data_IF_835881698408
#
_entry.id   IF_835881698408
#
_cell.length_a   1.000
_cell.length_b   1.000
_cell.length_c   1.000
_cell.angle_alpha   90.00
_cell.angle_beta   90.00
_cell.angle_gamma   90.00
#
_symmetry.space_group_name_H-M   'P 1'
#
loop_
_entity.id
_entity.type
_entity.pdbx_description
1 polymer ?
#
# COMPACT_ATOMS: atom_id res chain seq x y z
N UNK A 1 -14.83 32.40 -7.28
CA UNK A 1 -15.38 32.10 -5.98
C UNK A 1 -13.72 31.34 -5.26
N UNK A 2 -13.82 32.01 -4.69
CA UNK A 2 -12.12 31.60 -3.80
C UNK A 2 -13.13 30.40 -2.46
N UNK A 3 -12.25 29.22 -3.26
CA UNK A 3 -12.64 28.04 -2.89
C UNK A 3 -11.66 27.58 -1.50
N UNK A 4 -11.17 28.59 -0.46
CA UNK A 4 -10.48 28.75 0.79
C UNK A 4 -10.69 27.96 1.90
N UNK A 5 -12.23 27.31 2.07
CA UNK A 5 -12.94 27.00 3.11
C UNK A 5 -13.71 25.77 2.74
N UNK A 6 -13.00 24.55 1.58
CA UNK A 6 -13.95 23.48 1.47
C UNK A 6 -13.90 22.36 2.36
N UNK A 7 -14.51 22.31 4.10
CA UNK A 7 -14.18 21.24 5.15
C UNK A 7 -14.41 19.43 3.88
N UNK A 8 -13.39 18.84 4.78
CA UNK A 8 -13.73 17.49 4.51
C UNK A 8 -15.01 16.66 5.55
N UNK A 9 -15.99 16.01 4.75
CA UNK A 9 -16.82 15.33 5.57
C UNK A 9 -16.92 13.65 5.70
N UNK A 10 -17.30 12.67 6.27
CA UNK A 10 -18.03 11.71 5.93
C UNK A 10 -18.39 11.58 4.80
N UNK A 11 -18.29 10.75 3.96
CA UNK A 11 -19.78 10.40 2.78
C UNK A 11 -20.46 10.01 2.91
N UNK A 12 -22.08 10.62 2.51
CA UNK A 12 -22.97 8.97 2.59
C UNK A 12 -23.00 8.07 1.84
N UNK A 13 -24.26 7.21 2.16
CA UNK A 13 -24.28 6.28 1.10
C UNK A 13 -24.42 6.56 -0.61
N UNK A 14 -25.25 8.01 -0.73
CA UNK A 14 -25.32 8.43 -2.44
C UNK A 14 -24.06 8.51 -2.66
N UNK A 15 -22.83 9.71 -1.91
CA UNK A 15 -21.97 10.34 -2.10
C UNK A 15 -20.85 9.54 -2.55
N UNK A 16 -20.93 7.57 -1.70
CA UNK A 16 -19.98 6.78 -1.73
C UNK A 16 -20.34 5.80 -3.32
N UNK A 17 -21.71 5.90 -3.69
CA UNK A 17 -22.56 4.87 -4.85
C UNK A 17 -21.52 6.10 -5.76
N UNK A 18 -22.11 7.44 -6.15
CA UNK A 18 -21.72 8.48 -7.03
C UNK A 18 -20.48 8.59 -7.02
N UNK A 19 -19.17 8.47 -5.54
CA UNK A 19 -18.07 8.22 -6.57
C UNK A 19 -17.31 6.63 -6.93
N UNK A 20 -18.04 5.72 -6.75
CA UNK A 20 -17.83 4.41 -7.00
C UNK A 20 -18.07 4.57 -8.72
N UNK A 21 -19.35 5.52 -9.35
CA UNK A 21 -19.75 5.76 -10.64
C UNK A 21 -18.90 6.32 -11.37
N UNK A 22 -18.06 7.60 -10.63
CA UNK A 22 -16.98 8.48 -11.10
C UNK A 22 -15.66 8.04 -11.17
N UNK A 23 -15.66 6.76 -10.53
CA UNK A 23 -13.98 6.01 -10.71
C UNK A 23 -13.76 4.77 -11.66
N UNK A 24 -14.95 4.58 -12.06
CA UNK A 24 -15.10 3.33 -12.89
C UNK A 24 -14.49 3.28 -13.91
N UNK A 25 -15.14 4.63 -14.69
CA UNK A 25 -14.55 4.48 -16.16
C UNK A 25 -12.71 4.77 -16.02
N UNK A 26 -11.97 5.12 -15.24
CA UNK A 26 -10.72 4.96 -14.86
C UNK A 26 -10.12 3.52 -14.65
N UNK A 27 -10.99 3.64 -12.95
CA UNK A 27 -10.48 2.44 -12.06
C UNK A 27 -11.09 1.15 -11.92
N UNK A 28 -12.27 1.13 -13.01
CA UNK A 28 -13.06 -0.35 -12.82
C UNK A 28 -12.68 -0.97 -14.41
N UNK A 29 -11.85 -0.57 -15.44
CA UNK A 29 -11.57 -0.84 -16.58
C UNK A 29 -11.40 -2.49 -16.76
N UNK A 30 -12.30 -2.80 -17.79
CA UNK A 30 -12.43 -4.30 -17.46
C UNK A 30 -13.34 -5.00 -16.93
N UNK A 31 -14.42 -4.35 -15.57
CA UNK A 31 -15.53 -4.96 -15.11
C UNK A 31 -16.39 -3.57 -15.52
N UNK A 32 -17.41 -4.46 -15.05
CA UNK A 32 -19.04 -4.14 -15.26
C UNK A 32 -19.27 -2.50 -13.53
N UNK A 33 -19.85 -1.80 -13.92
CA UNK A 33 -19.75 -1.13 -12.66
C UNK A 33 -20.57 -1.41 -11.68
N UNK A 34 -21.60 -2.90 -11.53
CA UNK A 34 -22.05 -4.06 -10.81
C UNK A 34 -20.44 -4.63 -10.03
N UNK A 35 -19.82 -5.11 -10.56
CA UNK A 35 -18.37 -5.92 -10.37
C UNK A 35 -17.38 -5.22 -9.73
N UNK A 36 -17.44 -3.87 -10.53
CA UNK A 36 -16.55 -2.60 -9.55
C UNK A 36 -16.89 -2.18 -8.37
N UNK A 37 -18.12 -2.11 -8.10
CA UNK A 37 -19.08 -1.80 -6.86
C UNK A 37 -18.67 -2.83 -6.03
N UNK A 38 -19.31 -4.47 -6.26
CA UNK A 38 -19.01 -5.37 -5.54
C UNK A 38 -18.05 -5.40 -4.96
N UNK A 39 -16.60 -5.73 -6.09
CA UNK A 39 -14.85 -5.36 -5.25
C UNK A 39 -14.76 -4.54 -3.88
N UNK A 40 -15.67 -3.16 -3.89
CA UNK A 40 -15.27 -2.49 -2.96
C UNK A 40 -15.91 -2.63 -1.72
N UNK A 41 -17.02 -3.47 -1.85
CA UNK A 41 -17.88 -4.12 -0.93
C UNK A 41 -17.20 -4.89 -0.11
N UNK A 42 -16.82 -5.83 -0.93
CA UNK A 42 -15.66 -7.13 -0.15
C UNK A 42 -14.47 -6.44 0.15
N UNK A 43 -14.08 -5.29 -0.10
CA UNK A 43 -13.07 -4.56 0.68
C UNK A 43 -13.07 -4.20 2.09
N UNK A 44 -14.30 -3.67 2.24
CA UNK A 44 -15.25 -3.20 3.60
C UNK A 44 -15.17 -4.38 4.63
N UNK A 45 -15.39 -5.61 3.63
CA UNK A 45 -15.69 -6.81 4.92
C UNK A 45 -14.47 -7.28 5.43
N UNK A 46 -12.91 -6.57 5.00
CA UNK A 46 -12.22 -7.31 5.54
C UNK A 46 -11.78 -7.08 6.80
N UNK A 47 -11.65 -7.67 8.03
CA UNK A 47 -11.22 -7.84 9.21
C UNK A 47 -10.56 -6.54 9.38
N UNK A 48 -9.77 -5.88 8.40
CA UNK A 48 -8.58 -4.75 8.53
C UNK A 48 -9.29 -3.65 7.88
N UNK A 49 -10.86 -4.02 7.54
CA UNK A 49 -11.38 -2.93 7.27
C UNK A 49 -12.60 -2.38 7.66
N UNK A 50 -12.73 -3.08 8.74
CA UNK A 50 -13.86 -3.16 9.87
C UNK A 50 -14.04 -1.96 10.83
N UNK A 51 -14.70 -1.86 11.58
CA UNK A 51 -15.18 -0.67 12.89
C UNK A 51 -14.52 0.71 12.21
N UNK A 52 -14.75 1.55 11.30
CA UNK A 52 -14.71 2.65 10.78
C UNK A 52 -13.35 2.80 9.77
N UNK A 53 -12.45 1.79 9.97
CA UNK A 53 -11.29 1.29 9.67
C UNK A 53 -10.77 1.28 7.95
N UNK A 54 -12.11 1.75 7.38
CA UNK A 54 -12.17 2.10 6.00
C UNK A 54 -13.53 3.32 6.04
N UNK A 55 -13.00 4.06 5.55
CA UNK A 55 -14.09 5.24 5.42
C UNK A 55 -13.95 6.32 3.97
N UNK A 56 -14.86 6.52 3.27
CA UNK A 56 -15.15 7.12 2.21
C UNK A 56 -15.30 8.76 2.99
N UNK A 57 -14.43 9.82 2.66
CA UNK A 57 -14.53 11.31 2.67
C UNK A 57 -14.57 12.32 1.33
N UNK A 58 -15.41 13.17 1.60
CA UNK A 58 -15.75 14.25 0.54
C UNK A 58 -15.47 15.55 1.00
N UNK A 59 -14.94 16.12 0.04
CA UNK A 59 -14.67 17.38 -0.14
C UNK A 59 -15.67 18.53 -0.78
N UNK A 60 -17.01 18.40 0.68
CA UNK A 60 -18.01 19.58 -0.18
C UNK A 60 -18.08 20.73 0.38
N UNK A 61 -19.00 21.50 -0.31
CA UNK A 61 -19.65 23.29 -0.09
C UNK A 61 -19.89 23.01 1.89
N UNK A 62 -19.53 23.76 2.75
CA UNK A 62 -19.85 24.08 3.99
C UNK A 62 -21.65 24.11 4.21
N UNK A 63 -22.00 24.68 3.17
CA UNK A 63 -23.21 25.30 2.97
C UNK A 63 -24.29 23.61 2.99
N UNK A 64 -23.53 22.94 1.73
CA UNK A 64 -24.30 21.82 1.46
C UNK A 64 -23.41 20.93 1.49
N UNK A 65 -22.94 20.24 2.80
CA UNK A 65 -21.73 19.04 2.85
C UNK A 65 -22.50 17.61 1.86
N UNK A 66 -23.91 17.47 2.04
CA UNK A 66 -24.50 16.47 1.55
C UNK A 66 -24.71 16.14 -0.27
N UNK A 67 -23.90 17.22 -0.75
CA UNK A 67 -24.22 17.18 -2.38
C UNK A 67 -23.61 15.85 -2.87
N UNK A 68 -24.20 15.57 -3.57
CA UNK A 68 -23.79 14.36 -4.75
C UNK A 68 -22.58 14.97 -5.67
N UNK A 69 -22.63 16.16 -5.70
CA UNK A 69 -21.69 17.44 -6.35
C UNK A 69 -20.47 17.54 -5.94
N UNK A 70 -20.38 16.85 -5.04
CA UNK A 70 -18.75 17.00 -3.92
C UNK A 70 -17.77 17.29 -5.09
N UNK A 71 -16.55 18.00 -4.85
CA UNK A 71 -15.58 17.77 -5.22
C UNK A 71 -14.35 16.72 -5.32
N UNK A 72 -14.17 16.27 -4.68
CA UNK A 72 -13.18 15.22 -4.68
C UNK A 72 -13.62 13.92 -3.55
N UNK A 73 -13.46 12.93 -4.02
CA UNK A 73 -13.65 11.45 -2.66
C UNK A 73 -12.38 10.78 -2.85
N UNK A 74 -12.32 10.25 -1.34
CA UNK A 74 -11.14 9.41 -0.86
C UNK A 74 -11.37 8.72 0.31
N UNK A 75 -10.81 7.21 -0.17
CA UNK A 75 -10.72 6.71 0.39
C UNK A 75 -9.75 6.05 1.44
N UNK A 76 -10.21 6.20 3.21
CA UNK A 76 -9.26 5.79 4.07
C UNK A 76 -9.31 4.74 4.15
N UNK A 77 -7.72 4.08 4.49
CA UNK A 77 -7.41 2.84 5.37
C UNK A 77 -7.16 3.13 6.45
N UNK A 78 -7.32 2.33 7.41
CA UNK A 78 -6.82 2.93 9.25
C UNK A 78 -6.02 1.52 9.11
N UNK A 79 -4.85 1.78 9.34
CA UNK A 79 -3.92 0.29 8.93
C UNK A 79 -3.04 0.83 9.75
N UNK A 80 -2.94 -0.02 11.11
CA UNK A 80 -1.90 0.75 12.32
C UNK A 80 -1.84 1.54 12.81
N UNK A 81 -1.21 1.85 13.69
CA UNK A 81 -1.08 2.75 15.14
C UNK A 81 0.63 3.34 14.42
N UNK A 82 1.05 4.35 13.32
CA UNK A 82 2.00 4.73 12.95
C UNK A 82 2.93 5.19 14.02
N UNK A 83 4.18 5.18 13.76
CA UNK A 83 5.36 5.66 14.38
C UNK A 83 5.53 6.73 14.62
N UNK A 84 5.53 7.86 15.47
CA UNK A 84 6.20 9.17 15.47
C UNK A 84 7.52 9.10 16.23
N UNK A 85 8.52 10.01 15.69
CA UNK A 85 9.25 10.60 16.53
C UNK A 85 10.33 11.60 16.56
N UNK A 86 10.47 12.93 17.65
CA UNK A 86 11.21 13.51 17.12
C UNK A 86 12.46 13.81 17.94
N UNK A 87 13.46 14.51 18.03
CA UNK A 87 14.56 14.49 18.52
C UNK A 87 15.06 14.67 20.10
N UNK A 88 13.58 15.35 20.80
CA UNK A 88 13.17 15.60 22.00
C UNK A 88 12.34 14.69 22.21
N UNK A 89 11.90 13.70 21.71
CA UNK A 89 11.48 12.65 22.55
C UNK A 89 12.53 11.31 23.38
N UNK A 90 11.65 10.67 24.09
CA UNK A 90 12.52 9.94 25.20
C UNK A 90 12.34 8.69 24.23
N UNK A 91 11.58 8.52 23.70
CA UNK A 91 11.06 6.90 22.41
C UNK A 91 9.92 7.82 21.46
N UNK A 92 10.17 7.09 20.49
CA UNK A 92 9.09 7.15 19.12
C UNK A 92 7.74 6.53 20.07
N UNK A 93 6.68 7.43 19.75
CA UNK A 93 5.24 7.12 20.13
C UNK A 93 4.62 6.56 19.05
N UNK A 94 3.46 6.42 19.39
CA UNK A 94 2.27 5.54 18.39
C UNK A 94 1.09 6.92 18.07
N UNK A 95 0.69 7.30 17.39
CA UNK A 95 0.06 8.56 16.39
C UNK A 95 -1.25 8.01 15.92
N UNK A 96 -1.95 8.75 16.22
CA UNK A 96 -3.44 8.36 15.02
C UNK A 96 -2.87 9.38 13.22
N UNK A 97 -2.95 8.18 12.32
CA UNK A 97 -2.82 8.80 11.03
C UNK A 97 -3.43 7.71 10.04
N UNK A 98 -3.54 7.99 8.90
CA UNK A 98 -4.38 7.55 8.07
C UNK A 98 -3.92 7.21 6.41
N UNK A 99 -3.80 6.06 6.51
CA UNK A 99 -3.83 5.55 4.80
C UNK A 99 -4.60 6.09 3.33
N UNK A 100 -3.92 6.50 2.69
CA UNK A 100 -5.07 7.53 1.70
C UNK A 100 -4.80 6.09 0.77
N UNK A 101 -6.28 5.69 0.48
CA UNK A 101 -6.13 3.97 -0.18
C UNK A 101 -6.45 4.98 -1.79
N UNK A 102 -6.99 5.82 -2.32
CA UNK A 102 -7.54 6.46 -3.14
C UNK A 102 -7.80 8.03 -2.77
N UNK A 103 -7.51 8.68 -3.91
CA UNK A 103 -8.04 10.50 -4.08
C UNK A 103 -8.65 10.33 -5.85
N UNK A 104 -9.80 10.95 -5.70
CA UNK A 104 -10.10 11.06 -6.93
C UNK A 104 -11.26 12.21 -7.51
N UNK A 105 -10.52 12.87 -8.30
CA UNK A 105 -11.49 14.56 -8.90
C UNK A 105 -11.74 14.29 -10.26
N UNK A 106 -13.12 14.14 -10.56
CA UNK A 106 -13.82 14.01 -11.62
C UNK A 106 -12.93 15.28 -12.44
N UNK A 107 -12.68 15.04 -13.90
CA UNK A 107 -12.11 16.24 -15.37
C UNK A 107 -12.90 17.54 -15.04
N UNK A 108 -13.90 17.07 -14.83
CA UNK A 108 -14.85 18.51 -15.02
C UNK A 108 -14.67 19.40 -13.66
N UNK A 109 -14.14 18.69 -12.54
CA UNK A 109 -13.42 19.77 -11.48
C UNK A 109 -11.99 19.63 -11.17
N UNK A 110 -11.28 19.67 -12.11
CA UNK A 110 -9.85 19.57 -12.53
C UNK A 110 -9.66 20.91 -12.58
N UNK A 111 -9.89 21.72 -11.59
CA UNK A 111 -8.38 23.03 -10.96
C UNK A 111 -7.34 22.27 -10.50
N UNK A 112 -6.02 22.80 -11.34
CA UNK A 112 -4.36 22.73 -11.44
C UNK A 112 -4.32 23.42 -9.35
N UNK A 113 -4.84 24.21 -8.91
CA UNK A 113 -4.82 24.34 -7.35
C UNK A 113 -5.79 23.71 -6.44
N UNK A 114 -6.77 23.26 -6.88
CA UNK A 114 -7.49 22.84 -5.75
C UNK A 114 -7.17 20.81 -5.68
N UNK A 115 -6.86 20.40 -7.31
CA UNK A 115 -5.95 19.42 -7.11
C UNK A 115 -4.66 19.26 -6.01
N UNK A 116 -3.97 19.86 -6.45
CA UNK A 116 -2.44 20.39 -5.69
C UNK A 116 -2.21 20.76 -4.55
N UNK A 117 -3.26 21.79 -4.03
CA UNK A 117 -3.26 21.65 -2.74
C UNK A 117 -3.64 20.54 -1.85
N UNK A 118 -4.62 19.26 -2.79
CA UNK A 118 -5.10 18.33 -2.27
C UNK A 118 -4.13 17.25 -1.58
N UNK A 119 -3.08 16.83 -3.22
CA UNK A 119 -2.18 16.33 -2.76
C UNK A 119 -1.02 17.06 -2.38
N UNK A 120 -0.72 18.33 -1.84
CA UNK A 120 0.31 18.53 -1.24
C UNK A 120 0.38 18.77 -0.16
N UNK A 121 -1.02 18.26 0.37
CA UNK A 121 -1.69 18.58 1.80
C UNK A 121 -0.87 16.62 1.90
N UNK A 122 -0.39 15.64 1.25
CA UNK A 122 -1.14 14.42 1.64
C UNK A 122 0.40 13.59 0.64
N UNK A 123 0.96 13.84 -0.58
CA UNK A 123 1.38 12.95 -1.40
C UNK A 123 3.40 13.90 -1.05
N UNK A 124 4.06 13.26 0.10
CA UNK A 124 5.53 13.00 0.06
C UNK A 124 5.93 12.15 -1.39
N UNK A 125 7.06 12.54 -1.91
CA UNK A 125 7.58 12.21 -3.49
C UNK A 125 7.66 11.12 -3.11
N UNK A 126 6.94 9.68 -3.55
CA UNK A 126 7.08 8.67 -3.84
C UNK A 126 7.72 8.11 -5.33
N UNK A 127 9.10 7.39 -4.60
CA UNK A 127 9.99 6.95 -5.78
C UNK A 127 9.50 5.82 -6.13
N UNK A 128 8.79 5.36 -7.38
CA UNK A 128 8.51 3.79 -7.63
C UNK A 128 9.82 3.45 -8.44
N UNK A 129 10.38 2.27 -8.27
CA UNK A 129 10.77 1.52 -8.93
C UNK A 129 10.10 0.49 -9.50
N UNK A 130 10.96 0.50 -11.20
CA UNK A 130 10.39 -0.77 -11.95
C UNK A 130 11.45 -1.86 -12.33
N UNK A 131 11.45 -3.28 -12.58
CA UNK A 131 12.16 -4.04 -12.39
C UNK A 131 11.74 -4.97 -13.75
N UNK A 132 12.67 -4.64 -15.18
CA UNK A 132 11.97 -5.87 -16.19
C UNK A 132 12.50 -6.93 -15.78
N UNK A 133 12.15 -8.33 -16.03
CA UNK A 133 12.87 -10.02 -15.41
C UNK A 133 13.49 -10.36 -16.69
N UNK A 134 14.82 -10.55 -16.32
CA UNK A 134 15.67 -11.09 -17.62
C UNK A 134 15.14 -12.88 -17.90
N UNK A 135 15.47 -12.66 -19.01
CA UNK A 135 15.66 -14.25 -19.65
C UNK A 135 16.30 -15.21 -18.43
N UNK A 136 17.84 -14.26 -18.39
CA UNK A 136 18.86 -15.66 -17.96
C UNK A 136 19.18 -14.89 -16.39
N UNK A 137 18.26 -15.19 -15.70
CA UNK A 137 18.39 -14.96 -14.24
C UNK A 137 18.88 -15.77 -13.46
N UNK A 138 19.71 -16.31 -13.31
CA UNK A 138 20.38 -17.49 -11.99
C UNK A 138 20.71 -16.84 -10.71
N UNK A 139 20.05 -17.46 -9.88
CA UNK A 139 20.22 -17.50 -8.45
C UNK A 139 21.12 -18.28 -7.58
N UNK A 140 21.98 -18.13 -6.97
CA UNK A 140 22.68 -19.15 -6.36
C UNK A 140 21.70 -20.34 -5.41
N UNK A 141 22.27 -21.42 -5.84
CA UNK A 141 21.59 -23.03 -5.02
C UNK A 141 21.49 -22.58 -3.40
N UNK A 142 21.73 -21.69 -3.21
CA UNK A 142 22.31 -21.87 -1.53
C UNK A 142 20.76 -21.48 -0.58
N UNK A 143 20.73 -22.60 0.33
CA UNK A 143 19.39 -23.66 0.95
C UNK A 143 19.35 -22.41 1.84
N UNK A 144 19.87 -21.32 2.03
CA UNK A 144 19.69 -20.42 3.18
C UNK A 144 18.55 -19.85 2.80
N UNK A 145 17.86 -19.45 1.48
CA UNK A 145 16.69 -18.80 1.35
C UNK A 145 15.41 -20.00 1.02
N UNK A 146 14.81 -19.32 2.20
CA UNK A 146 13.08 -20.07 2.09
C UNK A 146 12.04 -18.57 2.21
N UNK A 147 10.99 -19.84 1.48
CA UNK A 147 9.37 -18.82 1.05
C UNK A 147 8.53 -19.12 1.89
N UNK A 148 8.53 -18.06 3.05
CA UNK A 148 8.16 -18.10 4.45
C UNK A 148 6.34 -18.35 4.05
N UNK A 149 5.75 -19.59 4.68
CA UNK A 149 4.37 -19.24 4.73
C UNK A 149 3.58 -18.24 5.35
N UNK A 150 2.36 -18.56 5.58
CA UNK A 150 1.67 -17.27 6.30
C UNK A 150 2.25 -16.42 7.69
N UNK A 151 1.95 -17.86 8.36
CA UNK A 151 2.40 -17.82 9.76
C UNK A 151 4.00 -16.92 9.89
N UNK A 152 4.72 -17.92 9.26
CA UNK A 152 6.49 -17.01 9.16
C UNK A 152 6.55 -15.57 8.16
N UNK A 153 5.59 -15.22 7.38
CA UNK A 153 5.42 -13.52 7.32
C UNK A 153 5.01 -12.79 8.39
N UNK A 154 4.08 -13.28 9.16
CA UNK A 154 3.69 -12.33 10.75
C UNK A 154 5.12 -12.59 11.47
N UNK A 155 6.00 -13.41 11.64
CA UNK A 155 7.04 -13.06 12.72
C UNK A 155 8.02 -12.35 11.80
N UNK A 156 8.03 -12.34 10.34
CA UNK A 156 9.12 -11.20 9.47
C UNK A 156 8.92 -10.07 9.62
N UNK A 157 7.37 -9.36 9.68
CA UNK A 157 6.73 -8.31 9.63
C UNK A 157 6.85 -8.01 11.41
N UNK A 158 6.75 -8.89 12.13
CA UNK A 158 7.14 -8.34 13.45
C UNK A 158 8.38 -7.86 13.93
N UNK A 159 9.50 -8.76 13.23
CA UNK A 159 10.43 -8.17 13.75
C UNK A 159 11.06 -6.85 12.95
N UNK A 160 10.84 -6.85 11.54
CA UNK A 160 10.49 -5.78 10.57
C UNK A 160 10.38 -4.46 11.79
N UNK A 161 9.18 -4.73 12.29
CA UNK A 161 8.59 -3.45 13.35
C UNK A 161 9.31 -3.29 13.79
N UNK A 162 10.23 -3.99 14.60
CA UNK A 162 11.06 -3.47 16.03
C UNK A 162 12.29 -3.31 15.37
N UNK A 163 12.80 -3.29 14.06
CA UNK A 163 13.87 -2.20 13.55
C UNK A 163 13.22 -1.34 13.19
N UNK A 164 12.09 -1.03 12.53
CA UNK A 164 12.01 0.05 12.36
C UNK A 164 11.74 1.04 12.97
N UNK A 165 11.10 0.56 14.30
CA UNK A 165 11.03 1.55 15.54
C UNK A 165 12.42 2.56 15.94
N UNK A 166 13.33 1.27 15.84
CA UNK A 166 14.88 1.66 16.49
C UNK A 166 15.44 2.93 15.61
N UNK A 167 14.79 2.39 13.77
CA UNK A 167 15.66 3.17 12.51
C UNK A 167 14.79 4.78 12.89
N UNK A 168 13.47 4.76 13.07
CA UNK A 168 12.81 5.95 13.32
C UNK A 168 13.58 6.78 14.10
N UNK A 169 13.52 6.35 15.23
CA UNK A 169 14.12 6.71 16.83
C UNK A 169 15.34 7.28 16.26
N UNK A 170 16.32 6.77 15.76
CA UNK A 170 17.51 6.98 15.21
C UNK A 170 18.07 8.02 14.29
N UNK A 171 16.98 7.97 13.15
CA UNK A 171 17.16 9.35 12.16
C UNK A 171 16.29 10.14 12.64
N UNK A 172 15.82 10.12 13.43
CA UNK A 172 14.79 11.58 14.21
C UNK A 172 15.90 12.11 15.15
N UNK A 173 16.81 11.43 15.98
CA UNK A 173 18.09 12.57 16.73
C UNK A 173 18.66 12.95 15.95
N UNK A 174 18.99 12.51 14.24
CA UNK A 174 19.74 12.68 13.24
C UNK A 174 19.18 14.16 12.04
N UNK A 175 17.62 14.35 12.64
CA UNK A 175 16.78 15.51 12.09
C UNK A 175 16.35 15.94 12.86
N UNK A 176 16.95 17.07 13.91
CA UNK A 176 16.38 17.48 15.42
C UNK A 176 15.32 18.71 14.42
N UNK A 177 15.41 18.91 13.77
CA UNK A 177 13.91 19.87 13.21
C UNK A 177 12.75 19.54 12.59
N UNK A 178 12.92 17.92 12.09
CA UNK A 178 11.85 17.23 12.24
C UNK A 178 11.30 16.02 12.42
N UNK A 179 9.61 15.84 12.28
CA UNK A 179 9.09 15.13 12.76
C UNK A 179 9.42 13.63 12.07
N UNK A 180 9.66 12.38 12.64
CA UNK A 180 9.85 11.03 11.34
C UNK A 180 9.29 10.66 11.92
N UNK A 181 8.14 9.80 10.55
CA UNK A 181 6.86 8.81 11.12
C UNK A 181 7.12 7.63 10.09
N UNK A 182 6.58 6.52 10.57
CA UNK A 182 6.66 5.03 9.93
C UNK A 182 5.29 4.37 10.19
N UNK A 183 4.71 3.76 8.90
CA UNK A 183 3.92 2.43 8.99
C UNK A 183 4.55 1.32 9.74
N UNK A 184 4.28 0.91 11.19
CA UNK A 184 4.70 -0.67 10.88
C UNK A 184 4.19 -1.74 9.75
N UNK A 185 4.34 -2.97 9.79
CA UNK A 185 3.86 -3.83 8.87
C UNK A 185 2.94 -4.84 9.60
N UNK A 186 3.12 -4.57 10.79
CA UNK A 186 2.49 -5.33 11.95
C UNK A 186 0.65 -4.97 12.00
N UNK A 187 0.25 -5.34 12.89
CA UNK A 187 -1.24 -4.96 13.28
C UNK A 187 -2.00 -5.16 12.01
N UNK A 188 -1.69 -6.03 11.38
CA UNK A 188 -2.89 -6.09 9.72
C UNK A 188 -2.37 -4.96 8.65
N UNK A 189 -1.20 -4.04 8.70
CA UNK A 189 -1.13 -3.15 7.67
C UNK A 189 -0.49 -4.44 6.51
N UNK A 190 0.19 -4.97 6.93
CA UNK A 190 1.23 -5.81 5.41
C UNK A 190 0.26 -6.87 5.24
N UNK A 191 -0.53 -7.52 6.12
CA UNK A 191 -1.90 -8.42 5.75
C UNK A 191 -2.82 -8.20 4.80
N UNK A 192 -3.25 -6.65 5.40
CA UNK A 192 -4.04 -6.06 4.43
C UNK A 192 -3.90 -5.96 2.63
N UNK A 193 -2.94 -5.92 2.51
CA UNK A 193 -2.25 -5.98 0.92
C UNK A 193 -2.38 -7.45 0.43
N UNK A 194 -1.99 -7.97 1.35
CA UNK A 194 -2.43 -9.75 1.15
C UNK A 194 -3.79 -10.44 0.65
N UNK A 195 -4.54 -10.27 1.94
CA UNK A 195 -6.16 -10.45 1.62
C UNK A 195 -6.83 -9.59 0.95
N UNK A 196 -6.38 -8.63 0.55
CA UNK A 196 -7.03 -7.85 -0.66
C UNK A 196 -6.30 -8.41 -2.00
N UNK A 197 -5.53 -9.35 -2.43
CA UNK A 197 -5.41 -9.80 -3.21
C UNK A 197 -5.92 -11.13 -3.34
N UNK A 198 -6.19 -11.99 -2.54
CA UNK A 198 -6.41 -13.28 -2.43
C UNK A 198 -7.91 -13.37 -2.16
N UNK A 199 -8.63 -11.62 -1.69
CA UNK A 199 -10.24 -11.62 -2.25
C UNK A 199 -10.58 -11.22 -3.26
N UNK A 200 -9.57 -11.08 -4.37
CA UNK A 200 -9.67 -10.17 -5.85
C UNK A 200 -9.49 -11.70 -6.72
N UNK A 201 -8.49 -12.74 -6.57
CA UNK A 201 -7.73 -13.96 -6.95
C UNK A 201 -8.01 -15.08 -5.77
N UNK A 202 -9.26 -15.35 -5.57
CA UNK A 202 -9.76 -16.61 -4.62
C UNK A 202 -9.17 -17.53 -5.56
N UNK A 203 -8.32 -17.75 -6.97
CA UNK A 203 -8.05 -19.08 -7.83
C UNK A 203 -6.61 -18.79 -8.10
N UNK A 204 -6.05 -17.67 -7.36
CA UNK A 204 -4.58 -17.92 -7.10
C UNK A 204 -3.47 -19.08 -6.79
N UNK A 205 -2.41 -19.13 -7.53
CA UNK A 205 -1.31 -20.34 -7.66
C UNK A 205 -0.33 -20.02 -6.39
N UNK A 206 -0.32 -18.33 -6.34
CA UNK A 206 0.89 -17.93 -5.54
C UNK A 206 0.46 -18.51 -3.96
N UNK A 207 1.56 -19.24 -3.46
CA UNK A 207 1.65 -19.75 -1.94
C UNK A 207 2.24 -18.89 -1.40
N UNK A 208 3.06 -18.16 -1.70
CA UNK A 208 4.33 -17.44 -1.13
C UNK A 208 4.42 -16.19 -1.53
N UNK A 209 4.04 -14.88 -0.68
CA UNK A 209 4.12 -13.23 -0.41
C UNK A 209 5.68 -12.71 0.19
N UNK A 210 6.89 -13.69 -0.12
CA UNK A 210 8.06 -13.24 0.64
C UNK A 210 9.25 -14.19 0.56
N UNK A 211 10.26 -14.09 0.69
CA UNK A 211 11.24 -14.56 0.82
C UNK A 211 12.03 -14.29 1.92
N UNK A 212 12.92 -15.42 2.83
CA UNK A 212 13.76 -14.71 3.80
C UNK A 212 15.29 -15.67 3.99
N UNK A 213 16.31 -15.10 4.32
CA UNK A 213 17.60 -15.88 4.73
C UNK A 213 17.83 -16.15 6.00
N UNK A 214 17.56 -17.69 6.15
CA UNK A 214 17.19 -18.93 7.09
C UNK A 214 18.65 -18.75 7.73
N UNK A 215 19.60 -17.37 8.04
CA UNK A 215 21.13 -17.45 8.61
C UNK A 215 20.96 -17.60 10.05
N UNK A 216 21.69 -18.03 10.86
CA UNK A 216 22.01 -18.56 12.47
C UNK A 216 22.18 -17.09 12.79
N UNK A 217 21.84 -16.15 13.24
CA UNK A 217 22.60 -15.13 13.87
C UNK A 217 22.80 -13.57 13.13
N UNK A 218 22.57 -13.56 11.83
CA UNK A 218 22.51 -12.56 11.24
C UNK A 218 21.64 -11.51 11.13
N UNK A 219 22.08 -10.33 10.35
CA UNK A 219 21.10 -9.25 10.28
C UNK A 219 19.62 -9.78 9.84
N UNK A 220 18.34 -9.54 9.92
CA UNK A 220 17.26 -9.81 9.51
C UNK A 220 17.45 -9.54 7.80
N UNK A 221 17.19 -10.50 6.92
CA UNK A 221 17.03 -10.12 5.42
C UNK A 221 16.44 -10.79 4.65
N UNK A 222 15.34 -9.99 4.33
CA UNK A 222 14.06 -10.40 3.35
C UNK A 222 13.46 -9.59 2.53
N UNK A 223 12.31 -9.83 1.67
CA UNK A 223 11.78 -9.29 0.80
C UNK A 223 9.97 -9.95 0.90
N UNK A 224 9.33 -9.12 1.45
CA UNK A 224 7.75 -9.44 1.05
C UNK A 224 7.06 -8.39 -0.16
N UNK A 225 6.02 -9.42 -0.58
CA UNK A 225 5.46 -8.73 -1.98
C UNK A 225 3.72 -9.26 -1.95
N UNK A 226 3.30 -8.09 -2.54
CA UNK A 226 2.22 -8.80 -3.45
C UNK A 226 1.61 -8.43 -4.69
N UNK A 227 0.89 -9.32 -5.26
CA UNK A 227 0.70 -9.35 -6.72
C UNK A 227 -0.71 -7.91 -7.51
N UNK A 228 -0.05 -7.07 -8.36
CA UNK A 228 -0.99 -6.02 -9.01
C UNK A 228 -1.60 -6.55 -10.04
N UNK A 229 -3.01 -6.91 -10.13
CA UNK A 229 -3.60 -7.22 -11.29
C UNK A 229 -3.76 -6.43 -12.40
N UNK A 230 -3.13 -6.08 -13.80
CA UNK A 230 -3.51 -5.58 -14.68
C UNK A 230 -4.13 -6.34 -15.78
N UNK A 231 -5.26 -6.02 -16.05
CA UNK A 231 -6.25 -6.37 -17.21
C UNK A 231 -6.18 -5.36 -18.22
N UNK A 232 -6.03 -6.35 -19.02
CA UNK A 232 -6.13 -5.45 -20.91
C UNK A 232 -6.53 -6.49 -21.70
N UNK A 233 -7.59 -5.77 -22.32
CA UNK A 233 -8.04 -6.14 -23.42
C UNK A 233 -8.53 -7.87 -23.56
N UNK A 234 -9.12 -8.06 -22.37
CA UNK A 234 -9.45 -9.94 -22.56
C UNK A 234 -8.22 -10.67 -22.22
N UNK A 235 -6.97 -10.29 -21.63
CA UNK A 235 -6.16 -10.87 -20.66
C UNK A 235 -5.84 -9.93 -19.63
N UNK A 236 -5.09 -10.87 -18.76
CA UNK A 236 -5.19 -10.07 -17.33
C UNK A 236 -3.72 -10.95 -17.16
N UNK A 237 -2.78 -9.81 -16.85
CA UNK A 237 -1.26 -10.32 -16.15
C UNK A 237 -1.22 -9.72 -14.72
N UNK A 238 0.20 -9.94 -14.53
CA UNK A 238 0.03 -9.92 -12.85
C UNK A 238 1.82 -9.48 -12.80
N UNK A 239 1.63 -8.27 -12.19
CA UNK A 239 2.78 -7.82 -11.47
C UNK A 239 3.25 -8.57 -9.89
N UNK A 240 3.93 -8.38 -10.07
CA UNK A 240 4.55 -8.52 -8.46
C UNK A 240 4.72 -6.95 -8.20
N UNK A 241 4.94 -6.65 -6.96
CA UNK A 241 4.11 -5.29 -5.94
C UNK A 241 5.16 -5.40 -4.52
N UNK A 242 6.36 -5.67 -4.65
CA UNK A 242 6.81 -5.47 -3.71
C UNK A 242 6.96 -4.78 -2.45
N UNK A 243 6.73 -4.46 -1.28
CA UNK A 243 5.85 -4.19 -0.52
C UNK A 243 7.20 -3.63 0.78
N UNK A 244 7.93 -4.63 0.83
CA UNK A 244 9.29 -4.59 1.97
C UNK A 244 10.34 -5.11 1.55
N UNK A 245 11.51 -4.30 1.50
CA UNK A 245 12.52 -5.04 1.68
C UNK A 245 13.66 -4.39 2.85
N UNK A 246 13.91 -5.73 3.55
CA UNK A 246 14.98 -5.14 4.47
C UNK A 246 16.42 -6.17 3.79
N UNK A 247 17.53 -5.65 3.97
CA UNK A 247 19.15 -6.36 3.17
C UNK A 247 20.49 -5.42 3.65
N UNK A 248 21.41 -6.05 4.03
CA UNK A 248 22.46 -5.66 3.17
C UNK A 248 22.13 -4.97 2.30
N UNK A 249 23.49 -4.06 1.87
CA UNK A 249 24.31 -4.04 0.32
C UNK A 249 24.69 -5.13 -0.36
N UNK A 250 25.32 -6.12 0.49
CA UNK A 250 26.11 -7.12 -0.26
C UNK A 250 24.93 -8.51 -0.11
N UNK A 251 23.98 -8.40 0.73
CA UNK A 251 22.91 -9.48 0.49
C UNK A 251 22.05 -8.48 -0.46
N UNK A 252 21.63 -8.00 -1.11
CA UNK A 252 20.70 -7.35 -1.91
C UNK A 252 21.09 -7.85 -3.46
N UNK A 253 22.12 -7.34 -4.26
CA UNK A 253 22.35 -7.71 -4.90
C UNK A 253 24.10 -8.17 -5.50
N UNK A 254 23.92 -9.96 -6.48
CA UNK A 254 22.96 -10.89 -6.57
C UNK A 254 21.97 -11.78 -6.13
N UNK A 255 21.98 -11.64 -4.45
CA UNK A 255 21.08 -12.34 -3.90
C UNK A 255 19.78 -11.80 -3.89
N UNK A 256 19.43 -11.46 -3.21
CA UNK A 256 17.62 -11.42 -3.17
C UNK A 256 17.15 -11.03 -4.68
N UNK A 257 18.00 -10.05 -5.24
CA UNK A 257 17.31 -9.43 -6.19
C UNK A 257 17.37 -11.06 -7.18
N UNK A 258 18.23 -11.71 -7.38
CA UNK A 258 17.40 -12.76 -8.43
C UNK A 258 16.77 -13.47 -7.74
N UNK A 259 16.29 -14.17 -6.88
CA UNK A 259 15.57 -14.82 -5.97
C UNK A 259 13.72 -14.14 -6.63
N UNK A 260 13.69 -13.07 -6.01
CA UNK A 260 12.74 -12.12 -6.75
C UNK A 260 12.13 -12.51 -8.28
N UNK A 261 13.36 -12.05 -8.59
CA UNK A 261 12.80 -12.01 -10.05
C UNK A 261 12.66 -13.43 -10.51
N UNK A 262 13.70 -14.33 -10.07
CA UNK A 262 13.37 -16.14 -10.62
C UNK A 262 11.64 -16.36 -9.87
N UNK A 263 11.73 -15.88 -8.61
CA UNK A 263 10.08 -16.04 -8.36
C UNK A 263 9.32 -15.60 -9.05
N UNK A 264 8.96 -14.57 -9.49
CA UNK A 264 8.03 -13.53 -10.51
C UNK A 264 8.08 -14.33 -11.93
N UNK A 265 9.28 -14.74 -12.41
CA UNK A 265 9.45 -15.49 -13.81
C UNK A 265 8.21 -17.18 -13.44
N UNK A 266 8.64 -17.57 -12.40
CA UNK A 266 7.79 -18.70 -12.01
C UNK A 266 6.36 -18.68 -12.29
N UNK A 267 6.23 -18.06 -11.64
CA UNK A 267 4.68 -17.16 -11.35
C UNK A 267 4.42 -16.66 -13.10
N UNK A 268 4.73 -16.06 -13.91
CA UNK A 268 4.28 -15.77 -15.04
C UNK A 268 4.26 -14.76 -14.94
N UNK A 269 4.33 -13.83 -13.72
CA UNK A 269 4.32 -12.01 -13.42
C UNK A 269 5.33 -11.61 -14.96
N UNK A 270 4.63 -10.23 -15.44
CA UNK A 270 4.95 -9.74 -15.78
C UNK A 270 6.34 -8.63 -16.20
N UNK A 271 6.35 -7.61 -14.58
CA UNK A 271 7.15 -6.97 -13.91
C UNK A 271 7.35 -7.01 -12.27
N UNK A 272 8.50 -6.85 -11.45
CA UNK A 272 8.32 -6.28 -10.60
C UNK A 272 8.98 -5.09 -10.32
N UNK A 273 7.72 -4.47 -9.54
CA UNK A 273 7.99 -3.00 -9.04
C UNK A 273 8.08 -3.11 -7.62
N UNK A 274 8.46 -1.80 -6.68
CA UNK A 274 8.55 -1.45 -5.63
C UNK A 274 8.45 0.14 -5.12
#
# INVERSE_FOLDING_TARGET
>A
MSFFHLPLFPATEAQVLKSLKRQHPQWGKGLTLEQHSWKRERLSELDTAQDGESMVWVLAPRDDPQTIDFMCARARHIGGKPLVARSTDEKPKEAVAYGVASVFTPSSKHNKEDADRFLSSTIWDCMSTEWTIPQNVVASNDTVWTLPGERDLEDVWHKDSLLIRKDVFAYAEMTPSKAVFSYLPDDGVAEFLYARYKLMRPDTTVVSWGIKKDASGASLTFATWTADLVESSGNSSENMLVTRIQTSEEDFDPALLAHLLLFARHHSMERVGG
#
